data_IF_663774176554
#
_entry.id   IF_663774176554
#
_cell.length_a   1.000
_cell.length_b   1.000
_cell.length_c   1.000
_cell.angle_alpha   90.00
_cell.angle_beta   90.00
_cell.angle_gamma   90.00
#
_symmetry.space_group_name_H-M   'P 1'
#
loop_
_entity.id
_entity.type
_entity.pdbx_description
1 polymer ?
#
# COMPACT_ATOMS: atom_id res chain seq x y z
N UNK A 1 -9.21 -30.28 -28.04
CA UNK A 1 -9.20 -30.10 -26.41
C UNK A 1 -7.79 -30.10 -25.90
N UNK A 2 -7.34 -28.77 -25.65
CA UNK A 2 -5.51 -28.22 -25.59
C UNK A 2 -6.18 -27.31 -23.99
N UNK A 3 -5.06 -27.84 -23.07
CA UNK A 3 -5.66 -26.82 -21.56
C UNK A 3 -4.28 -26.55 -21.57
N UNK A 4 -4.16 -25.16 -21.13
CA UNK A 4 -3.11 -24.25 -20.62
C UNK A 4 -2.83 -23.68 -19.56
N UNK A 5 -2.03 -24.11 -18.35
CA UNK A 5 -1.84 -23.41 -17.22
C UNK A 5 -0.83 -22.10 -17.54
N UNK A 6 -1.49 -20.76 -16.55
CA UNK A 6 -0.76 -19.79 -16.51
C UNK A 6 -0.14 -19.54 -14.99
N UNK A 7 0.76 -18.33 -14.43
CA UNK A 7 1.10 -17.85 -13.51
C UNK A 7 1.35 -16.03 -13.65
N UNK A 8 0.83 -15.94 -13.01
CA UNK A 8 1.30 -13.81 -12.79
C UNK A 8 1.45 -13.40 -11.53
N UNK A 9 2.74 -12.87 -11.30
CA UNK A 9 3.33 -12.63 -10.06
C UNK A 9 3.12 -11.14 -10.24
N UNK A 10 2.23 -9.99 -9.61
CA UNK A 10 2.19 -8.38 -9.62
C UNK A 10 3.30 -8.02 -8.55
N UNK A 11 3.56 -7.05 -8.68
CA UNK A 11 4.49 -6.54 -7.79
C UNK A 11 5.55 -7.59 -7.38
N UNK A 12 6.46 -8.25 -8.21
CA UNK A 12 7.69 -8.70 -8.14
C UNK A 12 8.16 -8.95 -6.92
N UNK A 13 8.62 -7.85 -6.82
CA UNK A 13 9.90 -7.20 -5.74
C UNK A 13 9.19 -6.61 -3.91
N UNK A 14 7.87 -6.85 -4.10
CA UNK A 14 7.23 -6.38 -3.03
C UNK A 14 7.60 -4.87 -2.74
N UNK A 15 7.81 -3.97 -3.41
CA UNK A 15 7.76 -2.95 -3.36
C UNK A 15 6.59 -1.30 -3.28
N UNK A 16 6.65 -0.92 -1.53
CA UNK A 16 5.80 0.22 -1.30
C UNK A 16 6.25 1.39 -2.76
N UNK A 17 5.50 1.22 -3.79
CA UNK A 17 5.27 2.29 -4.93
C UNK A 17 4.20 3.33 -4.24
N UNK A 18 4.99 4.45 -3.84
CA UNK A 18 3.81 5.64 -3.51
C UNK A 18 3.20 6.37 -4.76
N UNK A 19 1.91 6.11 -5.07
CA UNK A 19 0.47 6.46 -5.59
C UNK A 19 0.31 8.04 -5.55
N UNK A 20 0.06 8.03 -4.07
CA UNK A 20 -0.65 9.27 -3.83
C UNK A 20 0.72 9.91 -2.73
N UNK A 21 0.58 11.15 -2.38
CA UNK A 21 1.49 11.47 -1.54
C UNK A 21 0.77 13.01 -0.48
N UNK A 22 1.04 12.63 0.72
CA UNK A 22 0.62 14.21 1.21
C UNK A 22 1.00 15.73 0.38
N UNK A 23 0.35 16.44 0.60
CA UNK A 23 0.87 17.86 -0.15
C UNK A 23 1.56 18.77 0.29
N UNK A 24 1.72 18.41 1.41
CA UNK A 24 3.45 19.13 2.33
C UNK A 24 4.09 18.66 2.56
N UNK A 25 4.67 17.43 2.41
CA UNK A 25 5.61 16.43 2.45
C UNK A 25 6.11 15.77 1.19
N UNK A 26 5.50 15.88 0.10
CA UNK A 26 5.84 15.29 -1.22
C UNK A 26 5.78 14.00 -0.91
N UNK A 27 5.96 12.99 -0.16
CA UNK A 27 5.59 11.33 0.12
C UNK A 27 4.40 11.28 0.96
N UNK A 28 4.31 9.49 0.82
CA UNK A 28 3.25 9.14 1.79
C UNK A 28 3.56 8.57 3.20
N UNK A 29 4.75 8.66 3.35
CA UNK A 29 5.97 8.04 4.36
C UNK A 29 5.69 9.28 5.82
N UNK A 30 5.15 10.35 5.22
CA UNK A 30 5.05 11.75 6.28
C UNK A 30 4.24 13.06 6.31
N UNK A 31 3.65 13.65 7.13
CA UNK A 31 3.28 15.01 6.90
C UNK A 31 3.30 15.53 8.60
N UNK A 32 3.46 17.12 7.93
CA UNK A 32 4.09 18.11 8.96
C UNK A 32 2.75 17.30 9.83
N UNK A 33 1.30 17.72 9.56
CA UNK A 33 0.54 17.57 10.23
C UNK A 33 0.58 16.20 11.56
N UNK A 34 1.18 15.12 11.06
CA UNK A 34 2.05 14.10 11.84
C UNK A 34 3.10 14.44 13.14
N UNK A 35 3.87 15.52 12.59
CA UNK A 35 4.91 15.56 13.18
C UNK A 35 4.38 17.14 14.00
N UNK A 36 3.74 18.05 14.26
CA UNK A 36 2.84 18.90 14.91
C UNK A 36 2.06 17.92 16.00
N UNK A 37 1.50 17.08 16.00
CA UNK A 37 0.32 16.24 16.67
C UNK A 37 1.45 15.06 17.62
N UNK A 38 2.35 14.89 17.13
CA UNK A 38 3.67 14.09 18.22
C UNK A 38 4.22 15.30 18.70
N UNK A 39 4.64 16.32 18.38
CA UNK A 39 5.01 17.40 19.28
C UNK A 39 3.77 17.99 20.44
N UNK A 40 3.06 18.01 20.14
CA UNK A 40 1.82 18.67 21.20
C UNK A 40 1.15 17.74 22.12
N UNK A 41 1.71 16.31 22.59
CA UNK A 41 1.40 15.13 22.82
C UNK A 41 0.09 14.49 22.81
N UNK A 42 0.63 13.50 22.24
CA UNK A 42 -0.68 12.53 21.87
C UNK A 42 -1.68 12.74 22.68
N UNK A 43 -3.11 12.52 22.21
CA UNK A 43 -4.28 12.53 22.35
C UNK A 43 -4.67 11.67 22.51
N UNK A 44 -5.71 11.27 23.75
CA UNK A 44 -6.27 9.42 23.98
C UNK A 44 -6.78 9.03 22.25
N UNK A 45 -6.01 8.21 21.75
CA UNK A 45 -6.58 7.94 20.26
C UNK A 45 -6.56 6.40 20.31
N UNK A 46 -7.49 5.65 20.03
CA UNK A 46 -8.05 3.93 19.92
C UNK A 46 -6.74 3.32 19.05
N UNK A 47 -6.39 4.45 18.20
CA UNK A 47 -5.39 3.69 17.38
C UNK A 47 -3.86 4.77 17.63
N UNK A 48 -2.76 4.24 17.67
CA UNK A 48 -1.33 4.94 17.46
C UNK A 48 -1.52 6.05 15.78
N UNK A 49 -0.70 6.89 15.98
CA UNK A 49 -0.33 7.90 15.46
C UNK A 49 -0.03 7.16 14.19
N UNK A 50 0.76 6.97 14.02
CA UNK A 50 0.85 5.59 12.79
C UNK A 50 0.00 5.08 12.23
N UNK A 51 -0.66 4.51 12.69
CA UNK A 51 -2.11 3.89 12.24
C UNK A 51 -2.77 4.69 11.72
N UNK A 52 -2.98 6.45 12.40
CA UNK A 52 -3.75 6.68 11.83
C UNK A 52 -3.41 7.64 10.26
N UNK A 53 -1.92 8.19 10.09
CA UNK A 53 -1.00 8.56 9.40
C UNK A 53 -0.44 7.80 8.33
N UNK A 54 -0.39 6.61 8.73
CA UNK A 54 0.24 4.97 7.51
C UNK A 54 -1.61 4.93 6.60
N UNK A 55 -1.61 5.57 5.73
CA UNK A 55 -2.62 5.30 4.68
C UNK A 55 -2.31 4.63 3.64
N UNK A 56 -2.94 3.18 3.43
CA UNK A 56 -2.64 2.24 3.18
C UNK A 56 -3.05 2.90 1.21
N UNK A 57 -3.80 3.09 1.31
CA UNK A 57 -4.45 3.38 -0.25
C UNK A 57 -3.52 4.43 -1.13
N UNK A 58 -2.31 5.14 -0.49
CA UNK A 58 -0.97 6.11 -0.69
C UNK A 58 0.04 4.87 -1.73
N UNK A 59 -0.48 3.48 -1.24
CA UNK A 59 0.33 2.70 -2.06
C UNK A 59 0.38 2.08 -3.43
N UNK A 60 0.56 1.92 -3.40
CA UNK A 60 0.26 1.01 -4.96
C UNK A 60 0.10 -1.41 -4.16
N UNK A 61 -0.95 -1.79 -4.81
CA UNK A 61 -1.43 -3.29 -4.32
C UNK A 61 -0.33 -3.55 -3.67
N UNK A 62 -0.26 -4.37 -2.52
CA UNK A 62 1.04 -5.76 -2.10
C UNK A 62 1.28 -6.74 -3.35
N UNK A 63 2.59 -7.33 -3.21
CA UNK A 63 2.50 -9.21 -3.92
C UNK A 63 1.21 -9.89 -4.03
N UNK A 64 0.67 -9.99 -5.35
CA UNK A 64 0.11 -10.41 -5.92
C UNK A 64 0.44 -11.83 -6.49
N UNK A 65 0.13 -12.99 -6.05
CA UNK A 65 0.40 -13.86 -6.88
C UNK A 65 -1.27 -14.75 -7.81
N UNK A 66 -1.24 -14.75 -9.16
CA UNK A 66 -2.54 -14.83 -9.63
C UNK A 66 -2.14 -16.52 -10.43
N UNK A 67 -3.23 -17.57 -10.63
CA UNK A 67 -2.90 -18.95 -11.45
C UNK A 67 -4.05 -19.20 -11.79
N UNK A 68 -4.11 -19.68 -13.18
CA UNK A 68 -5.09 -19.77 -13.94
C UNK A 68 -4.86 -21.14 -14.93
N UNK A 69 -6.12 -21.02 -15.86
CA UNK A 69 -5.96 -22.31 -16.77
C UNK A 69 -6.48 -21.77 -17.69
N UNK A 70 -6.55 -22.23 -18.98
CA UNK A 70 -7.37 -21.78 -20.35
C UNK A 70 -7.69 -23.16 -20.69
N UNK A 71 -8.72 -23.13 -21.52
CA UNK A 71 -9.19 -24.62 -22.15
C UNK A 71 -10.07 -24.01 -23.42
N UNK A 72 -9.32 -25.07 -24.40
CA UNK A 72 -9.52 -24.99 -25.66
C UNK A 72 -9.99 -25.95 -26.60
N UNK A 73 -11.17 -26.08 -27.07
CA UNK A 73 -12.38 -27.39 -27.89
C UNK A 73 -10.98 -27.17 -28.75
#
# INVERSE_FOLDING_TARGET
MKISFFTRVYNLFDIQNQVNVYNDSGTADFTIDEYLRRREGNPELVNTLDEYYRNPTFYSEPRRIEVGATLFF
#
